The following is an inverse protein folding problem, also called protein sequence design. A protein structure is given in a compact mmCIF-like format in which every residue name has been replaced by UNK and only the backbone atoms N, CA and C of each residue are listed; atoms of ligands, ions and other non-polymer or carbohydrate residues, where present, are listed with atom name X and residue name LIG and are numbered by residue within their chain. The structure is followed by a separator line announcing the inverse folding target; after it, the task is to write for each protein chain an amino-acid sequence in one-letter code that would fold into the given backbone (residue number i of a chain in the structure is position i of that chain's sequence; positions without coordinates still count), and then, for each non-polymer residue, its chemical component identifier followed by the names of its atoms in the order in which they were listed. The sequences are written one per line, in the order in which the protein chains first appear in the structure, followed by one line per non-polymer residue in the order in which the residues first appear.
data_IF_326865608837
#
_entry.id   IF_326865608837
#
_cell.length_a   1.000
_cell.length_b   1.000
_cell.length_c   1.000
_cell.angle_alpha   90.00
_cell.angle_beta   90.00
_cell.angle_gamma   90.00
#
_symmetry.space_group_name_H-M   'P 1'
#
loop_
_entity.id
_entity.type
_entity.pdbx_description
1 polymer ?
#
# COMPACT_ATOMS: atom_id res chain seq x y z
N UNK A 1 -13.62 -1.89 51.06
CA UNK A 1 -12.90 -1.97 50.07
C UNK A 1 -13.29 -3.17 49.20
N UNK A 2 -14.11 -3.20 48.12
CA UNK A 2 -14.57 -4.04 47.38
C UNK A 2 -13.65 -3.97 46.15
N UNK A 3 -12.33 -4.71 45.99
CA UNK A 3 -11.66 -5.31 44.67
C UNK A 3 -12.73 -5.82 43.64
N UNK A 4 -12.66 -4.81 42.94
CA UNK A 4 -13.32 -5.02 41.19
C UNK A 4 -12.22 -5.66 40.95
N UNK A 5 -12.46 -6.89 40.51
CA UNK A 5 -11.64 -7.61 39.56
C UNK A 5 -12.43 -7.88 38.36
N UNK A 6 -11.82 -6.83 37.42
CA UNK A 6 -11.94 -6.81 36.16
C UNK A 6 -11.54 -8.28 35.13
N UNK A 7 -12.63 -8.95 35.07
CA UNK A 7 -12.49 -9.97 34.29
C UNK A 7 -12.32 -10.27 32.67
N UNK A 8 -11.11 -9.54 32.73
CA UNK A 8 -10.74 -9.12 31.12
C UNK A 8 -10.31 -10.35 30.19
N UNK A 9 -11.70 -11.64 30.46
CA UNK A 9 -10.81 -12.54 29.75
C UNK A 9 -11.80 -12.25 28.23
N UNK A 10 -12.96 -11.67 28.17
CA UNK A 10 -14.49 -11.92 27.02
C UNK A 10 -14.22 -10.42 27.12
N UNK A 11 -14.10 -8.96 27.63
CA UNK A 11 -14.61 -8.05 27.35
C UNK A 11 -14.72 -7.50 26.06
N UNK A 12 -15.55 -6.31 25.52
CA UNK A 12 -15.77 -5.98 24.12
C UNK A 12 -14.22 -5.14 23.74
N UNK A 13 -12.86 -4.47 25.01
CA UNK A 13 -12.38 -4.12 24.63
C UNK A 13 -11.27 -5.03 24.13
N UNK A 14 -10.93 -6.30 24.58
CA UNK A 14 -10.19 -7.44 24.43
C UNK A 14 -10.62 -8.37 22.87
N UNK A 15 -11.71 -8.03 22.63
CA UNK A 15 -12.10 -8.57 21.61
C UNK A 15 -11.96 -7.89 20.04
N UNK A 16 -11.92 -6.24 20.39
CA UNK A 16 -11.46 -5.29 19.69
C UNK A 16 -9.92 -5.19 19.48
N UNK A 17 -9.23 -5.65 20.51
CA UNK A 17 -7.93 -5.90 20.26
C UNK A 17 -7.41 -7.19 19.77
N UNK A 18 -8.22 -7.76 19.76
CA UNK A 18 -7.49 -9.01 18.74
C UNK A 18 -8.09 -9.12 17.63
N UNK A 19 -8.84 -8.26 17.15
CA UNK A 19 -9.54 -8.27 15.60
C UNK A 19 -8.55 -7.49 14.87
N UNK A 20 -7.65 -6.34 15.56
CA UNK A 20 -6.87 -5.43 14.59
C UNK A 20 -5.69 -6.31 13.85
N UNK A 21 -5.15 -7.33 14.70
CA UNK A 21 -4.55 -8.33 14.18
C UNK A 21 -4.58 -9.48 13.59
N UNK A 22 -5.93 -10.28 13.29
CA UNK A 22 -6.35 -11.17 13.03
C UNK A 22 -6.17 -11.54 11.77
N UNK A 23 -5.78 -10.04 10.50
CA UNK A 23 -6.16 -10.25 9.33
C UNK A 23 -4.64 -10.83 8.70
N UNK A 24 -5.12 -11.50 7.39
CA UNK A 24 -3.67 -12.35 6.57
C UNK A 24 -4.44 -12.51 5.23
N UNK A 25 -3.79 -12.84 4.33
CA UNK A 25 -3.59 -12.61 3.22
C UNK A 25 -4.00 -11.69 2.22
N UNK A 26 -4.85 -12.03 1.31
CA UNK A 26 -4.74 -10.56 0.26
C UNK A 26 -4.36 -10.78 -1.46
N UNK A 27 -3.15 -11.96 -1.33
CA UNK A 27 -2.45 -12.23 -2.37
C UNK A 27 -1.05 -10.68 -2.74
N UNK A 28 -1.31 -11.15 -4.16
CA UNK A 28 -0.76 -9.05 -4.38
C UNK A 28 -1.85 -8.37 -4.07
N UNK A 29 -1.19 -6.99 -3.16
CA UNK A 29 -2.16 -6.02 -3.20
C UNK A 29 -1.32 -4.74 -3.68
N UNK A 30 -2.58 -3.44 -4.10
CA UNK A 30 -1.79 -2.73 -4.77
C UNK A 30 -2.64 -1.57 -4.89
N UNK A 31 -1.85 -0.50 -5.01
CA UNK A 31 -2.13 1.04 -4.91
C UNK A 31 -2.07 1.58 -6.05
N UNK A 32 -3.12 2.68 -6.48
CA UNK A 32 -3.08 3.44 -8.14
C UNK A 32 -2.75 4.47 -7.55
N UNK A 33 -2.40 5.39 -8.28
CA UNK A 33 -2.14 7.02 -8.08
C UNK A 33 -2.97 7.46 -7.94
N UNK A 34 -4.44 7.24 -7.80
CA UNK A 34 -5.57 7.84 -7.62
C UNK A 34 -5.64 7.50 -5.96
N UNK A 35 -4.96 6.57 -5.32
CA UNK A 35 -5.05 5.69 -4.12
C UNK A 35 -6.01 4.82 -3.79
N UNK A 36 -6.66 4.77 -4.93
CA UNK A 36 -7.63 3.07 -4.92
C UNK A 36 -6.43 1.79 -5.16
N UNK A 37 -7.58 1.43 -4.20
CA UNK A 37 -6.90 0.21 -3.41
C UNK A 37 -7.00 -1.06 -4.11
N UNK A 38 -6.17 -2.38 -4.48
CA UNK A 38 -7.18 -3.85 -4.55
C UNK A 38 -5.94 -4.65 -4.34
N UNK A 39 -6.93 -5.54 -4.46
CA UNK A 39 -5.93 -7.26 -4.14
C UNK A 39 -6.30 -8.39 -4.64
N UNK A 40 -5.76 -9.53 -5.02
CA UNK A 40 -5.88 -10.38 -6.02
C UNK A 40 -6.56 -11.74 -5.22
N UNK A 41 -6.21 -12.00 -4.04
CA UNK A 41 -6.52 -13.03 -3.32
C UNK A 41 -7.60 -12.45 -1.87
N UNK A 42 -8.38 -13.65 -1.65
CA UNK A 42 -9.03 -12.98 -0.33
C UNK A 42 -8.42 -12.79 0.52
N UNK A 43 -8.76 -11.84 1.50
CA UNK A 43 -8.15 -12.07 3.25
C UNK A 43 -8.64 -13.33 3.75
N UNK A 44 -8.34 -13.17 4.50
CA UNK A 44 -8.42 -14.28 5.80
C UNK A 44 -8.26 -13.36 7.41
N UNK A 45 -9.48 -13.52 8.02
CA UNK A 45 -9.55 -13.31 9.27
C UNK A 45 -9.83 -14.36 10.11
N UNK A 46 -8.37 -14.81 10.77
CA UNK A 46 -8.14 -16.27 11.53
C UNK A 46 -7.70 -15.92 13.16
N UNK A 47 -7.68 -17.20 13.70
CA UNK A 47 -7.59 -17.44 15.09
C UNK A 47 -8.11 -16.12 16.15
N UNK A 48 -9.47 -15.83 15.73
CA UNK A 48 -10.65 -14.96 16.43
C UNK A 48 -11.48 -16.26 17.24
N UNK A 49 -11.42 -17.17 16.55
CA UNK A 49 -12.26 -18.22 17.21
C UNK A 49 -13.23 -18.91 16.76
N UNK A 50 -14.26 -19.90 17.04
CA UNK A 50 -15.66 -20.48 16.00
C UNK A 50 -16.59 -20.35 17.26
N UNK A 51 -17.64 -19.98 16.57
CA UNK A 51 -19.09 -20.50 17.14
C UNK A 51 -19.85 -18.77 16.82
N UNK A 52 -20.71 -19.22 17.89
CA UNK A 52 -22.21 -17.87 17.33
C UNK A 52 -21.35 -16.33 17.71
N UNK A 53 -20.11 -16.37 18.49
CA UNK A 53 -19.41 -14.89 18.68
C UNK A 53 -18.70 -14.71 17.51
N UNK A 54 -18.16 -15.77 16.38
CA UNK A 54 -17.20 -15.54 15.73
C UNK A 54 -17.99 -16.14 14.49
N UNK A 55 -17.05 -16.69 13.51
CA UNK A 55 -17.59 -17.54 12.88
C UNK A 55 -17.87 -19.38 12.97
N UNK A 56 -18.88 -19.63 11.93
CA UNK A 56 -19.18 -20.85 12.20
C UNK A 56 -17.85 -21.91 11.48
N UNK A 57 -16.52 -21.59 11.03
CA UNK A 57 -16.05 -21.66 10.19
C UNK A 57 -14.64 -21.85 10.54
N UNK A 58 -14.38 -21.03 11.91
CA UNK A 58 -13.13 -20.73 12.30
C UNK A 58 -12.26 -19.86 11.43
N UNK A 59 -12.51 -19.30 9.82
CA UNK A 59 -12.25 -18.25 9.42
C UNK A 59 -13.39 -17.44 9.30
N UNK A 60 -12.86 -15.85 9.09
CA UNK A 60 -13.92 -15.31 7.86
C UNK A 60 -12.89 -14.97 6.67
N UNK A 61 -13.94 -15.11 5.33
CA UNK A 61 -13.06 -14.51 4.03
C UNK A 61 -13.78 -13.16 3.71
N UNK A 62 -12.66 -12.79 3.23
CA UNK A 62 -12.79 -11.21 2.36
C UNK A 62 -12.27 -11.04 0.90
N UNK A 63 -13.19 -11.17 0.22
CA UNK A 63 -12.64 -11.28 -1.30
C UNK A 63 -12.62 -9.34 -1.71
N UNK A 64 -12.31 -9.25 -2.84
CA UNK A 64 -12.32 -7.75 -3.51
C UNK A 64 -13.72 -7.79 -3.75
N UNK A 65 -14.66 -6.76 -3.39
CA UNK A 65 -15.76 -6.32 -4.17
C UNK A 65 -15.72 -6.08 -5.77
N UNK A 66 -17.12 -6.83 -6.11
CA UNK A 66 -17.15 -6.51 -7.62
C UNK A 66 -17.35 -5.13 -7.92
N UNK A 67 -16.99 -4.75 -8.90
CA UNK A 67 -17.75 -3.48 -9.20
C UNK A 67 -18.64 -3.17 -9.36
N UNK A 68 -19.21 -1.61 -9.19
CA UNK A 68 -20.43 -1.43 -8.69
C UNK A 68 -20.88 -1.22 -7.51
N UNK A 69 -20.36 -2.33 -6.76
CA UNK A 69 -20.53 -2.36 -4.94
C UNK A 69 -20.57 -0.60 -4.46
N UNK A 70 -21.35 -0.42 -4.19
CA UNK A 70 -21.76 0.68 -3.05
C UNK A 70 -21.40 0.23 -1.84
N UNK A 71 -19.94 0.55 -1.01
CA UNK A 71 -19.14 0.61 0.60
C UNK A 71 -19.55 2.11 0.73
N UNK A 72 -20.43 1.99 2.06
CA UNK A 72 -21.17 3.27 3.20
C UNK A 72 -19.94 3.49 3.64
N UNK A 73 -20.42 4.51 4.08
CA UNK A 73 -19.27 5.72 4.97
C UNK A 73 -19.83 5.02 6.24
N UNK A 74 -18.87 4.19 7.59
CA UNK A 74 -19.35 3.86 8.26
C UNK A 74 -19.79 5.23 9.34
N UNK A 75 -19.96 6.71 9.08
CA UNK A 75 -19.32 7.09 10.15
C UNK A 75 -20.48 8.49 9.61
N UNK A 76 -20.89 8.42 8.92
CA UNK A 76 -22.27 9.31 8.22
C UNK A 76 -21.86 10.22 7.31
N UNK A 77 -20.67 10.03 6.85
CA UNK A 77 -20.42 10.83 5.84
C UNK A 77 -20.20 10.37 4.11
N UNK A 78 -19.84 10.22 3.12
CA UNK A 78 -20.26 9.86 2.09
C UNK A 78 -19.27 9.03 1.67
N UNK A 79 -20.06 7.47 1.20
CA UNK A 79 -19.59 6.47 0.62
C UNK A 79 -18.57 6.37 -0.57
N UNK A 80 -18.65 4.94 -0.69
CA UNK A 80 -17.32 5.00 -2.54
C UNK A 80 -17.77 4.04 -3.10
N UNK A 81 -17.61 3.65 -4.13
CA UNK A 81 -18.35 3.26 -5.49
C UNK A 81 -16.94 2.16 -5.92
N UNK A 82 -17.18 0.76 -6.23
CA UNK A 82 -15.90 -0.16 -6.53
C UNK A 82 -15.99 0.30 -7.71
N UNK A 83 -14.49 0.81 -8.58
CA UNK A 83 -14.80 1.10 -10.19
C UNK A 83 -13.54 0.94 -10.72
N UNK A 84 -13.81 -0.16 -11.75
CA UNK A 84 -12.26 -0.16 -12.25
C UNK A 84 -11.37 -2.10 -11.73
N UNK A 85 -12.76 -2.89 -10.68
CA UNK A 85 -11.68 -3.57 -9.88
C UNK A 85 -10.89 -3.18 -8.55
N UNK A 86 -11.33 -1.74 -8.22
CA UNK A 86 -10.40 -0.86 -7.25
C UNK A 86 -11.29 -0.06 -6.32
N UNK A 87 -11.68 -0.12 -4.97
CA UNK A 87 -11.96 0.47 -3.91
C UNK A 87 -11.44 2.01 -3.88
N UNK A 88 -12.04 3.03 -4.29
CA UNK A 88 -11.24 4.13 -3.89
C UNK A 88 -11.03 4.40 -2.24
N UNK A 89 -10.16 5.41 -2.00
CA UNK A 89 -10.14 5.95 -0.60
C UNK A 89 -9.80 7.13 -0.73
N UNK A 90 -10.88 7.67 0.10
CA UNK A 90 -11.02 9.33 0.61
C UNK A 90 -9.76 9.39 1.01
N UNK A 91 -9.39 10.91 1.24
CA UNK A 91 -7.96 11.84 2.18
C UNK A 91 -8.40 11.07 3.60
N UNK A 92 -7.32 10.50 4.05
CA UNK A 92 -7.55 10.13 5.66
C UNK A 92 -8.29 9.31 6.05
N UNK A 93 -8.34 8.45 5.49
CA UNK A 93 -9.23 7.57 5.17
C UNK A 93 -9.38 5.90 5.65
N UNK A 94 -9.65 4.74 5.82
CA UNK A 94 -9.83 3.70 6.86
C UNK A 94 -11.00 2.63 6.04
N UNK A 95 -10.58 1.95 5.11
CA UNK A 95 -11.20 0.44 4.60
C UNK A 95 -11.46 -0.77 5.62
N UNK A 96 -13.07 -0.77 6.12
CA UNK A 96 -12.87 -1.85 7.12
C UNK A 96 -14.13 -2.95 6.46
N UNK A 97 -14.09 -3.74 7.76
CA UNK A 97 -14.77 -4.95 6.86
C UNK A 97 -15.90 -5.48 8.45
N UNK A 98 -16.85 -5.28 8.26
CA UNK A 98 -17.90 -6.18 9.16
C UNK A 98 -17.80 -7.52 9.37
N UNK A 99 -17.19 -8.23 10.48
CA UNK A 99 -17.12 -9.29 10.48
C UNK A 99 -18.90 -10.19 10.94
N UNK A 100 -19.20 -10.85 9.81
CA UNK A 100 -20.59 -11.57 10.15
C UNK A 100 -20.67 -12.64 11.49
N UNK A 101 -20.72 -11.89 12.53
CA UNK A 101 -20.57 -12.81 13.72
C UNK A 101 -21.86 -13.73 14.18
N UNK A 102 -21.32 -15.38 14.25
CA UNK A 102 -22.63 -16.38 14.41
C UNK A 102 -23.14 -16.65 12.45
N UNK A 103 -21.91 -16.73 11.88
CA UNK A 103 -22.00 -16.74 10.30
C UNK A 103 -21.03 -17.76 9.90
N UNK A 104 -21.55 -18.13 8.71
CA UNK A 104 -20.04 -18.71 7.59
C UNK A 104 -19.03 -17.96 7.56
N UNK A 105 -18.02 -18.13 6.72
CA UNK A 105 -16.81 -17.98 6.26
C UNK A 105 -16.84 -16.87 4.88
N UNK A 106 -18.08 -16.78 4.74
CA UNK A 106 -18.38 -16.08 2.85
C UNK A 106 -18.18 -14.56 3.29
N UNK A 107 -17.51 -13.93 1.98
CA UNK A 107 -17.86 -12.55 2.06
C UNK A 107 -19.04 -11.87 1.74
N UNK A 108 -19.62 -10.92 2.43
CA UNK A 108 -20.98 -10.06 2.53
C UNK A 108 -20.64 -8.95 2.19
N UNK A 109 -20.69 -8.09 0.52
CA UNK A 109 -20.26 -7.13 0.00
C UNK A 109 -20.82 -5.93 0.96
N UNK A 110 -22.29 -6.25 1.21
CA UNK A 110 -22.99 -5.05 2.04
C UNK A 110 -22.04 -5.06 3.68
N UNK A 111 -20.71 -5.53 3.87
CA UNK A 111 -20.10 -5.73 5.07
C UNK A 111 -19.03 -4.44 4.98
N UNK A 112 -18.55 -4.03 3.48
CA UNK A 112 -17.48 -3.38 3.83
C UNK A 112 -17.97 -1.96 4.39
N UNK A 113 -17.29 -1.19 4.97
CA UNK A 113 -17.48 -0.05 5.34
C UNK A 113 -16.07 1.13 5.46
N UNK A 114 -16.13 2.51 4.68
CA UNK A 114 -15.34 3.65 5.13
C UNK A 114 -14.93 4.14 5.85
N UNK A 115 -14.46 4.99 6.04
CA UNK A 115 -14.49 6.48 7.12
C UNK A 115 -13.55 7.45 6.73
N UNK A 116 -13.71 8.34 6.69
CA UNK A 116 -12.48 9.17 6.62
C UNK A 116 -12.52 11.03 7.55
N UNK A 117 -11.55 11.36 7.90
CA UNK A 117 -11.36 12.21 8.52
C UNK A 117 -12.44 13.75 8.57
N UNK A 118 -12.86 13.98 7.43
CA UNK A 118 -13.85 14.74 7.09
C UNK A 118 -15.29 14.08 7.22
N UNK A 119 -15.62 13.08 8.13
CA UNK A 119 -16.66 12.64 8.79
C UNK A 119 -17.44 13.67 9.51
N UNK A 120 -18.70 13.84 8.96
CA UNK A 120 -19.16 15.26 10.24
C UNK A 120 -19.57 14.87 11.23
N UNK A 121 -19.86 13.18 11.87
CA UNK A 121 -20.50 12.76 13.35
C UNK A 121 -19.46 12.06 13.68
N UNK A 122 -19.81 12.54 15.04
CA UNK A 122 -18.58 11.59 16.25
C UNK A 122 -19.17 10.16 16.23
N UNK A 123 -18.42 9.15 16.34
CA UNK A 123 -18.71 7.44 16.22
C UNK A 123 -17.40 7.03 17.01
N UNK A 124 -17.89 5.68 16.98
CA UNK A 124 -16.94 5.04 17.90
C UNK A 124 -16.63 3.58 16.98
N UNK A 125 -15.61 2.99 16.76
CA UNK A 125 -15.24 1.68 15.69
C UNK A 125 -16.18 0.62 16.63
N UNK A 126 -16.75 0.02 16.27
CA UNK A 126 -17.53 -0.97 16.62
C UNK A 126 -16.68 -2.71 16.45
N UNK A 127 -16.77 -2.88 17.40
CA UNK A 127 -15.64 -3.89 18.47
C UNK A 127 -15.30 -5.16 16.85
N UNK A 128 -16.51 -5.07 16.17
CA UNK A 128 -16.21 -6.88 15.15
C UNK A 128 -16.12 -6.02 13.70
N UNK A 129 -15.72 -4.58 13.37
CA UNK A 129 -15.07 -4.20 12.52
C UNK A 129 -13.97 -4.52 12.80
N UNK A 130 -12.95 -5.00 11.66
CA UNK A 130 -11.50 -5.43 11.36
C UNK A 130 -11.06 -4.33 10.25
N UNK A 131 -9.72 -4.16 10.39
CA UNK A 131 -9.27 -2.98 9.15
C UNK A 131 -8.78 -3.72 7.97
N UNK A 132 -9.15 -3.46 7.12
CA UNK A 132 -8.20 -3.90 5.83
C UNK A 132 -7.18 -3.07 5.36
N UNK A 133 -7.50 -1.52 5.03
CA UNK A 133 -6.26 -0.22 4.83
C UNK A 133 -6.57 1.18 5.02
N UNK A 134 -5.05 1.48 5.63
CA UNK A 134 -5.58 2.89 6.14
C UNK A 134 -4.35 3.68 4.77
N UNK A 135 -5.33 4.91 4.33
CA UNK A 135 -4.85 6.15 3.96
C UNK A 135 -4.00 6.86 4.50
N UNK A 136 -2.78 7.43 4.57
CA UNK A 136 -2.26 8.71 5.09
C UNK A 136 -2.03 9.58 4.00
N UNK A 137 -2.67 10.76 3.83
CA UNK A 137 -1.98 11.87 3.18
C UNK A 137 -0.25 12.31 3.41
N UNK A 138 -0.24 12.39 3.75
CA UNK A 138 0.93 13.54 4.24
C UNK A 138 2.20 12.94 3.62
N UNK A 139 2.58 14.11 2.68
CA UNK A 139 3.38 14.52 1.14
C UNK A 139 4.39 13.99 1.21
N UNK A 140 5.34 13.09 2.38
CA UNK A 140 6.91 12.63 2.30
C UNK A 140 7.43 11.75 2.65
N UNK A 141 7.47 11.14 1.26
CA UNK A 141 8.27 9.91 1.05
C UNK A 141 7.57 8.74 1.27
N UNK A 142 6.40 8.79 2.30
CA UNK A 142 5.85 7.47 3.04
C UNK A 142 4.63 6.72 1.97
N UNK A 143 4.66 5.30 2.15
CA UNK A 143 3.67 5.02 1.81
C UNK A 143 2.45 5.21 1.83
N UNK A 144 1.90 5.61 0.70
CA UNK A 144 0.21 6.25 0.94
C UNK A 144 -0.89 5.49 2.12
N UNK A 145 -0.97 3.83 1.92
CA UNK A 145 -1.52 3.27 2.42
C UNK A 145 -1.02 1.80 3.35
N UNK A 146 -1.61 1.86 5.02
CA UNK A 146 -0.61 0.41 5.63
C UNK A 146 -1.86 -0.24 5.29
N UNK A 147 -1.40 -1.55 5.32
CA UNK A 147 -2.75 -2.94 5.10
C UNK A 147 -3.11 -3.42 6.61
N UNK A 148 -4.17 -3.77 6.74
CA UNK A 148 -4.75 -4.43 7.47
C UNK A 148 -3.62 -5.91 8.27
N UNK A 149 -3.09 -6.01 7.18
CA UNK A 149 -1.63 -6.98 7.27
C UNK A 149 -0.68 -6.60 7.89
N UNK A 150 -0.75 -5.30 8.05
CA UNK A 150 0.65 -4.69 8.68
C UNK A 150 1.61 -3.81 7.83
N UNK A 151 1.56 -4.86 6.44
CA UNK A 151 2.72 -4.67 5.30
C UNK A 151 2.25 -2.47 4.86
N UNK A 152 2.80 -2.09 3.75
CA UNK A 152 2.87 -0.68 3.12
C UNK A 152 2.57 -0.95 1.96
N UNK A 153 1.56 -0.29 1.37
CA UNK A 153 1.14 -0.19 0.00
C UNK A 153 1.86 1.12 -0.64
N UNK A 154 2.19 1.35 -1.74
CA UNK A 154 2.49 2.67 -2.81
C UNK A 154 2.34 2.35 -3.93
N UNK A 155 2.19 3.30 -4.66
CA UNK A 155 1.73 3.21 -6.82
C UNK A 155 3.54 3.75 -7.05
N UNK A 156 3.58 3.11 -8.20
CA UNK A 156 4.71 3.59 -9.10
C UNK A 156 4.85 4.84 -9.52
N UNK A 157 5.29 6.24 -9.26
CA UNK A 157 5.07 7.58 -9.74
C UNK A 157 6.53 7.55 -11.24
N UNK A 158 5.94 8.21 -11.54
CA UNK A 158 7.24 8.22 -12.75
C UNK A 158 8.14 9.53 -12.62
N UNK A 159 9.47 8.66 -13.00
CA UNK A 159 10.67 9.41 -12.79
C UNK A 159 10.79 10.65 -14.08
N UNK A 160 10.86 11.59 -13.22
CA UNK A 160 11.51 12.51 -14.51
C UNK A 160 12.72 12.80 -15.31
N UNK A 161 13.00 11.87 -16.38
CA UNK A 161 14.11 11.61 -17.32
C UNK A 161 14.82 13.19 -17.72
N UNK A 162 15.91 13.65 -17.78
CA UNK A 162 17.13 14.53 -18.01
C UNK A 162 17.71 14.25 -18.83
N UNK A 163 18.38 15.31 -19.78
CA UNK A 163 19.45 15.46 -21.06
C UNK A 163 18.95 14.42 -21.92
N UNK A 164 18.19 14.25 -22.31
CA UNK A 164 17.62 14.04 -23.33
C UNK A 164 17.86 12.25 -22.76
N UNK A 165 17.33 11.84 -22.02
CA UNK A 165 16.97 10.26 -21.73
C UNK A 165 15.45 10.43 -21.77
N UNK A 166 15.44 9.17 -22.02
CA UNK A 166 13.75 8.96 -22.71
C UNK A 166 13.44 7.23 -22.41
N UNK A 167 12.48 7.05 -21.92
CA UNK A 167 12.20 5.65 -21.83
C UNK A 167 11.95 4.72 -22.88
N UNK A 168 12.70 3.69 -23.12
CA UNK A 168 12.99 2.39 -24.48
C UNK A 168 11.71 2.54 -25.21
N UNK A 169 10.31 2.26 -24.78
CA UNK A 169 9.47 1.83 -25.65
C UNK A 169 8.57 1.41 -24.94
N UNK A 170 7.42 0.81 -25.41
CA UNK A 170 6.66 -0.41 -25.18
C UNK A 170 7.22 -1.74 -24.99
N UNK A 171 6.56 -2.77 -23.79
CA UNK A 171 7.03 -3.79 -23.48
C UNK A 171 8.37 -3.73 -22.26
N UNK A 172 8.81 -2.56 -22.03
CA UNK A 172 9.36 -2.65 -20.74
C UNK A 172 9.13 -1.77 -19.66
N UNK A 173 9.25 -1.64 -18.49
CA UNK A 173 8.87 -0.50 -17.67
C UNK A 173 9.20 0.47 -17.98
N UNK A 174 8.60 1.52 -17.79
CA UNK A 174 8.77 3.01 -17.75
C UNK A 174 9.33 3.35 -16.36
N UNK A 175 10.24 4.51 -16.36
CA UNK A 175 11.30 4.99 -15.70
C UNK A 175 10.52 5.53 -14.59
N UNK A 176 10.36 4.98 -13.34
CA UNK A 176 9.05 5.24 -11.83
C UNK A 176 9.92 4.83 -10.81
N UNK A 177 9.49 5.38 -9.99
CA UNK A 177 10.18 5.32 -8.21
C UNK A 177 8.76 5.47 -7.61
N UNK A 178 8.94 4.24 -6.40
CA UNK A 178 8.13 4.34 -5.54
C UNK A 178 8.78 3.93 -3.92
N UNK A 179 8.12 4.26 -2.75
CA UNK A 179 8.72 4.23 -1.39
C UNK A 179 7.98 2.39 -1.14
N UNK A 180 8.82 1.59 -0.66
CA UNK A 180 8.33 0.40 0.14
C UNK A 180 8.09 0.55 1.76
N UNK A 181 7.50 -0.59 2.23
CA UNK A 181 7.79 -0.51 3.74
C UNK A 181 9.25 -0.31 4.27
N UNK A 182 9.59 0.14 6.18
CA UNK A 182 10.54 0.67 6.28
C UNK A 182 11.98 1.46 5.92
N UNK A 183 11.19 2.31 5.00
CA UNK A 183 11.98 3.31 4.39
C UNK A 183 12.20 3.30 2.69
N UNK A 184 11.88 2.01 2.59
CA UNK A 184 12.94 1.39 1.23
C UNK A 184 12.90 2.15 -0.17
N UNK A 185 13.12 2.32 -0.94
CA UNK A 185 12.54 3.14 -2.28
C UNK A 185 13.07 2.42 -3.58
N UNK A 186 11.98 1.90 -4.33
CA UNK A 186 12.04 0.97 -5.25
C UNK A 186 12.22 2.42 -6.25
N UNK A 187 13.39 1.60 -7.67
CA UNK A 187 13.41 2.74 -8.94
C UNK A 187 13.49 1.30 -10.26
N UNK A 188 12.61 1.88 -10.86
CA UNK A 188 12.49 1.05 -11.72
C UNK A 188 12.78 1.55 -13.61
N UNK A 189 12.99 0.69 -14.37
CA UNK A 189 13.14 1.50 -16.10
C UNK A 189 13.87 1.04 -16.98
N UNK A 190 13.57 1.29 -18.13
CA UNK A 190 14.69 1.22 -18.95
C UNK A 190 14.28 1.96 -19.64
N UNK A 191 15.82 2.85 -19.95
CA UNK A 191 16.08 4.10 -20.56
C UNK A 191 16.84 4.51 -21.67
N UNK A 192 16.99 5.20 -22.52
CA UNK A 192 17.67 5.18 -23.57
C UNK A 192 18.41 6.70 -24.05
N UNK A 193 19.18 7.16 -25.11
CA UNK A 193 19.52 8.13 -25.54
C UNK A 193 20.07 9.67 -24.92
N UNK A 194 20.23 9.08 -23.66
CA UNK A 194 20.85 10.35 -22.69
C UNK A 194 22.13 10.98 -23.78
N UNK A 195 22.49 11.93 -23.06
CA UNK A 195 23.12 12.59 -23.96
C UNK A 195 24.39 13.36 -22.51
N UNK A 196 24.13 13.42 -21.31
CA UNK A 196 24.99 12.90 -20.17
C UNK A 196 24.65 11.85 -19.23
N UNK A 197 25.76 12.24 -18.60
CA UNK A 197 25.67 11.27 -17.11
C UNK A 197 24.40 11.23 -16.51
N UNK A 198 23.94 12.70 -16.22
CA UNK A 198 22.43 12.75 -15.25
C UNK A 198 21.49 12.18 -16.21
N UNK A 199 20.58 10.99 -15.09
CA UNK A 199 19.78 10.39 -16.05
C UNK A 199 18.33 10.98 -15.67
N UNK A 200 18.51 11.47 -14.23
CA UNK A 200 17.22 11.59 -13.41
C UNK A 200 17.97 12.39 -12.06
N UNK A 201 16.55 13.38 -11.35
CA UNK A 201 16.80 13.80 -9.98
C UNK A 201 15.44 13.06 -9.11
N UNK A 202 15.78 12.42 -8.34
CA UNK A 202 14.75 11.36 -7.39
C UNK A 202 14.40 12.83 -5.93
N UNK A 203 12.97 12.97 -5.62
CA UNK A 203 12.82 13.72 -4.93
C UNK A 203 12.81 13.78 -3.28
N UNK A 204 13.01 14.78 -2.41
CA UNK A 204 13.15 14.41 -0.95
C UNK A 204 12.10 13.52 -0.15
N UNK A 205 12.59 12.76 0.57
CA UNK A 205 11.76 11.57 0.77
C UNK A 205 12.10 10.23 -0.04
N UNK A 206 12.92 10.26 -0.81
CA UNK A 206 13.11 9.15 -1.65
C UNK A 206 15.03 9.41 -1.92
N UNK A 207 15.57 9.72 -1.37
CA UNK A 207 17.12 9.73 -1.54
C UNK A 207 17.62 8.90 -0.27
N UNK A 208 18.90 8.27 -0.96
CA UNK A 208 20.01 7.95 0.29
C UNK A 208 20.62 9.01 1.16
N UNK A 209 21.18 8.55 2.02
CA UNK A 209 22.07 9.69 3.30
C UNK A 209 23.11 9.49 2.48
N UNK A 210 24.06 8.85 1.78
CA UNK A 210 25.29 8.88 0.70
C UNK A 210 25.26 8.33 -0.25
N UNK A 211 26.25 8.21 -1.03
CA UNK A 211 26.32 7.92 -2.67
C UNK A 211 26.04 6.13 -2.91
N UNK A 212 24.89 5.79 -3.82
CA UNK A 212 24.92 4.09 -3.95
C UNK A 212 25.20 3.96 -4.87
N UNK A 213 26.08 2.77 -5.11
CA UNK A 213 27.08 2.22 -6.50
C UNK A 213 26.34 1.02 -6.89
N UNK A 214 25.12 0.97 -8.08
CA UNK A 214 24.70 -0.48 -8.63
C UNK A 214 25.08 -0.93 -9.76
N UNK A 215 25.73 -1.86 -9.98
CA UNK A 215 25.78 -2.58 -11.72
C UNK A 215 24.29 -2.39 -11.83
N UNK A 216 24.02 -2.25 -13.27
CA UNK A 216 22.57 -2.18 -14.01
C UNK A 216 23.35 -2.71 -16.05
N UNK A 217 22.29 -3.06 -16.66
CA UNK A 217 22.49 -3.58 -18.07
C UNK A 217 22.52 -2.60 -18.71
N UNK A 218 23.45 -2.41 -19.88
CA UNK A 218 23.18 -1.25 -20.64
C UNK A 218 24.32 -1.70 -21.90
N UNK A 219 23.01 -2.02 -22.82
CA UNK A 219 23.50 -2.15 -24.12
C UNK A 219 23.75 -4.29 -24.27
N UNK A 220 23.58 -4.45 -23.80
CA UNK A 220 23.66 -6.12 -23.20
C UNK A 220 25.42 -6.14 -22.33
N UNK A 221 25.71 -5.06 -22.10
CA UNK A 221 27.28 -4.93 -21.09
C UNK A 221 26.78 -4.76 -19.61
N UNK A 222 27.64 -4.33 -19.31
CA UNK A 222 27.12 -3.53 -17.81
C UNK A 222 28.20 -2.38 -17.51
N UNK A 223 26.94 -1.43 -16.62
CA UNK A 223 27.82 -0.44 -16.37
C UNK A 223 27.30 -0.17 -14.85
N UNK A 224 27.95 1.22 -14.43
CA UNK A 224 27.51 1.77 -13.03
C UNK A 224 26.66 2.56 -12.94
N UNK A 225 25.35 2.66 -12.16
CA UNK A 225 24.84 3.22 -11.94
C UNK A 225 25.27 3.81 -10.11
N UNK A 226 25.29 5.88 -10.23
CA UNK A 226 25.04 6.28 -8.73
C UNK A 226 24.04 6.71 -8.56
N UNK A 227 23.47 6.18 -7.45
CA UNK A 227 22.67 7.18 -6.54
C UNK A 227 22.74 8.19 -5.55
N UNK A 228 23.05 8.98 -6.05
CA UNK A 228 23.86 10.49 -4.96
C UNK A 228 23.04 10.83 -4.13
N UNK A 229 23.10 10.91 -2.28
CA UNK A 229 22.95 11.53 -1.66
C UNK A 229 21.70 12.88 -1.94
N UNK A 230 21.80 13.87 -3.10
CA UNK A 230 21.16 14.73 -3.51
C UNK A 230 19.94 13.77 -4.36
N UNK A 231 19.77 12.75 -4.86
CA UNK A 231 18.79 12.26 -5.46
C UNK A 231 19.69 12.08 -6.95
N UNK A 232 20.53 12.59 -7.19
CA UNK A 232 20.76 12.08 -8.24
C UNK A 232 20.90 10.94 -9.15
N UNK A 233 20.70 10.57 -9.76
CA UNK A 233 20.83 9.49 -11.00
C UNK A 233 21.55 9.27 -11.77
N UNK A 234 23.05 9.09 -11.83
CA UNK A 234 24.10 8.81 -12.89
C UNK A 234 24.49 7.97 -13.03
N UNK A 235 24.59 7.53 -14.76
CA UNK A 235 24.72 6.48 -15.55
C UNK A 235 26.45 6.93 -15.40
N UNK A 236 27.31 6.03 -14.79
CA UNK A 236 29.03 6.10 -15.06
C UNK A 236 29.48 5.54 -16.06
N UNK A 237 29.69 5.70 -17.70
CA UNK A 237 30.16 5.03 -19.09
C UNK A 237 29.88 5.80 -20.43
N UNK A 238 30.13 5.22 -21.48
CA UNK A 238 30.18 5.76 -22.50
C UNK A 238 28.50 5.26 -23.40
N UNK A 239 28.42 4.20 -23.75
CA UNK A 239 27.51 3.75 -24.46
C UNK A 239 25.75 4.05 -24.20
N UNK A 240 25.31 4.64 -24.79
CA UNK A 240 23.54 5.28 -24.48
C UNK A 240 22.43 4.69 -25.10
N UNK A 241 22.98 3.60 -25.49
CA UNK A 241 21.77 2.82 -26.78
C UNK A 241 20.91 2.34 -25.57
N UNK A 242 21.04 1.92 -24.21
CA UNK A 242 19.90 1.87 -22.88
C UNK A 242 20.53 1.48 -22.20
N UNK A 243 20.02 1.76 -20.92
CA UNK A 243 20.46 1.43 -19.31
C UNK A 243 19.02 1.01 -19.08
N UNK A 244 18.88 0.02 -17.58
CA UNK A 244 18.20 -0.46 -16.80
C UNK A 244 18.35 0.51 -15.35
N UNK A 245 16.85 1.05 -14.86
CA UNK A 245 17.34 1.94 -13.62
C UNK A 245 16.77 0.73 -12.46
N UNK A 246 16.78 -0.34 -12.33
CA UNK A 246 16.37 -1.64 -11.26
C UNK A 246 17.09 -1.05 -9.95
N UNK A 247 17.01 -0.39 -9.40
CA UNK A 247 17.74 -0.53 -8.20
C UNK A 247 16.79 -0.48 -6.67
N UNK A 248 17.31 -0.60 -5.66
CA UNK A 248 16.00 -0.64 -4.59
C UNK A 248 17.34 -0.20 -3.31
N UNK A 249 17.00 0.65 -2.72
CA UNK A 249 17.86 0.62 -1.48
C UNK A 249 16.92 1.81 -0.08
N UNK A 250 17.75 2.39 0.63
CA UNK A 250 16.78 3.11 1.80
C UNK A 250 16.98 4.81 1.82
N UNK A 251 15.97 5.01 2.00
CA UNK A 251 15.49 6.69 2.11
C UNK A 251 16.24 7.05 3.41
N UNK A 252 17.15 8.25 3.81
CA UNK A 252 17.38 8.53 4.71
C UNK A 252 17.18 10.25 4.90
N UNK A 253 16.47 10.30 4.15
CA UNK A 253 16.58 12.11 3.31
C UNK A 253 14.87 12.11 3.34
#
# INVERSE_FOLDING_TARGET
MGIHVFNARNGPFVNTTKMQFALTGGGVKSVASDRSVAWSRRFFAISLGKGRNWTTDGRFEILMPPDGTVIPSGSGGTGVTVTSGRIPMPLFSSLWYVLPLGRDKVTRNDNFRITDYLDPGTWDTPDHWILLATRNEDANGTPPVKWGTGEFGDYWRPLSLLNGWVNYGEEWATAAYRAGGGGLVEVRGLVRWGTANHVATLPAGYRPSATLLTVQNQADTFNRIDVRANGEILRLGSGNNYITLNVVFHADQ
#
